data_IF_812308520258
#
_entry.id   IF_812308520258
#
_cell.length_a   1.000
_cell.length_b   1.000
_cell.length_c   1.000
_cell.angle_alpha   90.00
_cell.angle_beta   90.00
_cell.angle_gamma   90.00
#
_symmetry.space_group_name_H-M   'P 1'
#
loop_
_entity.id
_entity.type
_entity.pdbx_description
1 polymer ?
#
# COMPACT_ATOMS: atom_id res chain seq x y z
N UNK A 1 -5.49 0.89 -11.43
CA UNK A 1 -5.67 0.97 -10.34
C UNK A 1 -7.09 -0.07 -10.40
N UNK A 2 -8.43 0.45 -10.89
CA UNK A 2 -9.69 -0.26 -10.38
C UNK A 2 -10.27 -1.65 -10.54
N UNK A 3 -9.27 -2.41 -12.08
CA UNK A 3 -8.83 -3.81 -12.41
C UNK A 3 -8.52 -4.64 -10.99
N UNK A 4 -7.33 -4.22 -10.11
CA UNK A 4 -6.68 -4.63 -9.43
C UNK A 4 -7.16 -4.58 -8.14
N UNK A 5 -8.24 -3.65 -7.82
CA UNK A 5 -9.11 -3.18 -6.72
C UNK A 5 -10.22 -4.76 -6.66
N UNK A 6 -10.84 -4.48 -7.79
CA UNK A 6 -11.96 -5.37 -8.19
C UNK A 6 -11.65 -6.77 -8.04
N UNK A 7 -10.38 -7.27 -8.64
CA UNK A 7 -10.41 -8.62 -9.39
C UNK A 7 -9.46 -9.20 -8.14
N UNK A 8 -8.38 -8.67 -7.68
CA UNK A 8 -7.41 -9.39 -6.97
C UNK A 8 -7.07 -8.79 -5.20
N UNK A 9 -7.93 -7.78 -5.29
CA UNK A 9 -7.13 -7.24 -4.08
C UNK A 9 -8.58 -7.28 -2.67
N UNK A 10 -9.51 -6.73 -3.37
CA UNK A 10 -11.28 -6.50 -2.75
C UNK A 10 -11.15 -7.86 -1.36
N UNK A 11 -11.02 -8.78 -1.80
CA UNK A 11 -11.31 -10.19 -0.77
C UNK A 11 -10.07 -10.04 0.27
N UNK A 12 -8.84 -8.92 0.14
CA UNK A 12 -8.20 -9.19 1.39
C UNK A 12 -8.57 -8.06 2.15
N UNK A 13 -9.76 -7.97 2.28
CA UNK A 13 -9.95 -5.62 2.69
C UNK A 13 -9.17 -5.27 2.72
N UNK A 14 -9.43 -3.96 3.48
CA UNK A 14 -8.63 -2.49 3.12
C UNK A 14 -6.64 -2.94 3.21
N UNK A 15 -6.21 -3.00 4.55
CA UNK A 15 -5.23 -2.49 4.73
C UNK A 15 -4.02 -3.77 4.02
N UNK A 16 -2.83 -2.85 3.68
CA UNK A 16 -2.16 -3.43 2.40
C UNK A 16 -0.60 -4.35 3.29
N UNK A 17 -0.44 -3.92 4.09
CA UNK A 17 0.28 -4.18 5.40
C UNK A 17 -0.70 -4.93 6.48
N UNK A 18 -0.50 -5.74 7.12
CA UNK A 18 -1.29 -6.64 7.96
C UNK A 18 -1.12 -5.83 9.81
N UNK A 19 -1.82 -5.03 9.92
CA UNK A 19 -2.13 -4.35 11.35
C UNK A 19 -3.11 -4.89 12.58
N UNK A 20 -3.06 -5.29 13.20
CA UNK A 20 -3.81 -5.52 13.87
C UNK A 20 -4.60 -4.74 14.78
N UNK A 21 -3.62 -3.29 15.30
CA UNK A 21 -4.51 -2.09 15.75
C UNK A 21 -5.06 -0.85 14.98
N UNK A 22 -4.61 -1.05 13.32
CA UNK A 22 -4.86 -0.60 12.45
C UNK A 22 -6.30 -0.39 11.98
N UNK A 23 -7.30 0.48 11.53
CA UNK A 23 -8.50 0.73 10.80
C UNK A 23 -8.43 -0.09 9.92
N UNK A 24 -9.68 -0.81 9.58
CA UNK A 24 -10.19 -1.88 8.76
C UNK A 24 -9.62 -3.05 8.97
N UNK A 25 -9.04 -3.64 10.09
CA UNK A 25 -8.54 -4.86 10.37
C UNK A 25 -9.29 -5.89 10.08
N UNK A 26 -9.52 -7.01 9.00
CA UNK A 26 -10.46 -7.94 9.05
C UNK A 26 -9.88 -9.32 9.76
N UNK A 27 -10.54 -10.62 9.62
CA UNK A 27 -10.39 -11.91 10.44
C UNK A 27 -8.99 -12.30 9.84
N UNK A 28 -8.30 -11.46 8.51
CA UNK A 28 -7.31 -12.52 7.87
C UNK A 28 -5.77 -11.72 8.94
N UNK A 29 -6.03 -9.71 8.59
CA UNK A 29 -5.43 -9.16 9.42
C UNK A 29 -5.66 -9.30 10.81
N UNK A 30 -6.21 -10.14 11.48
CA UNK A 30 -5.62 -10.28 13.30
C UNK A 30 -5.74 -11.34 13.25
N UNK A 31 -5.72 -12.16 12.57
CA UNK A 31 -4.89 -13.97 12.90
C UNK A 31 -3.47 -13.71 12.45
N UNK A 32 -3.24 -12.64 11.33
CA UNK A 32 -1.33 -12.40 10.73
C UNK A 32 -0.77 -11.97 12.11
N UNK A 33 -1.23 -10.95 13.69
CA UNK A 33 -0.19 -11.42 14.90
C UNK A 33 0.41 -12.21 15.08
N UNK A 34 -0.41 -13.51 15.63
CA UNK A 34 0.60 -14.46 15.65
C UNK A 34 1.58 -15.48 14.99
N UNK A 35 1.15 -15.23 13.77
CA UNK A 35 1.82 -15.65 12.49
C UNK A 35 3.07 -14.79 12.74
N UNK A 36 3.22 -13.55 12.77
CA UNK A 36 4.08 -12.40 12.53
C UNK A 36 5.11 -12.78 14.05
N UNK A 37 4.80 -13.12 15.33
CA UNK A 37 5.20 -13.16 16.04
C UNK A 37 6.02 -14.96 16.41
N UNK A 38 5.56 -15.86 15.46
CA UNK A 38 6.37 -16.92 15.57
C UNK A 38 7.15 -17.25 14.49
N UNK A 39 6.96 -16.14 13.27
CA UNK A 39 7.58 -16.31 12.43
C UNK A 39 8.79 -15.38 13.02
N UNK A 40 8.89 -14.45 13.76
CA UNK A 40 10.03 -13.30 13.92
C UNK A 40 10.57 -14.42 15.58
N UNK A 41 10.02 -15.12 16.27
CA UNK A 41 11.00 -16.23 17.21
C UNK A 41 11.59 -17.31 16.43
N UNK A 42 10.97 -17.56 15.21
CA UNK A 42 11.73 -19.09 14.54
C UNK A 42 13.36 -17.90 14.40
N UNK A 43 13.15 -17.05 13.39
CA UNK A 43 14.39 -16.35 12.67
C UNK A 43 14.98 -15.97 13.76
N UNK A 44 14.86 -15.56 14.91
CA UNK A 44 15.94 -15.20 15.65
C UNK A 44 16.37 -16.80 16.43
N UNK A 45 15.80 -17.58 16.55
CA UNK A 45 16.72 -18.83 17.26
C UNK A 45 17.39 -19.08 15.58
N UNK A 46 17.06 -19.32 14.88
CA UNK A 46 17.69 -20.31 13.65
C UNK A 46 18.26 -19.19 12.73
N UNK A 47 18.40 -17.98 12.90
CA UNK A 47 18.92 -16.74 11.68
C UNK A 47 19.64 -16.12 11.99
N UNK A 48 20.63 -15.48 11.19
CA UNK A 48 21.00 -14.14 11.50
C UNK A 48 20.17 -13.09 11.75
N UNK A 49 19.40 -12.51 12.69
CA UNK A 49 18.42 -11.98 13.06
C UNK A 49 18.52 -10.37 12.60
N UNK A 50 19.52 -10.38 13.47
CA UNK A 50 20.23 -8.39 13.09
C UNK A 50 20.70 -7.84 11.72
N UNK A 51 21.34 -9.19 10.93
CA UNK A 51 21.26 -9.16 9.24
C UNK A 51 20.02 -8.94 8.68
N UNK A 52 19.26 -10.10 9.15
CA UNK A 52 18.22 -10.32 8.56
C UNK A 52 17.23 -8.49 8.91
N UNK A 53 16.80 -8.14 9.37
CA UNK A 53 16.49 -6.93 9.97
C UNK A 53 17.18 -5.57 9.75
N UNK A 54 18.53 -5.57 9.20
CA UNK A 54 18.98 -4.46 9.28
C UNK A 54 18.18 -3.60 8.12
N UNK A 55 17.80 -3.77 7.24
CA UNK A 55 16.50 -3.01 6.29
C UNK A 55 15.32 -2.77 6.67
N UNK A 56 15.35 -3.36 8.12
CA UNK A 56 13.32 -3.00 8.76
C UNK A 56 12.89 -4.25 8.90
N UNK A 57 11.97 -4.24 9.85
CA UNK A 57 10.97 -5.47 10.51
C UNK A 57 10.34 -6.20 9.49
N UNK A 58 10.15 -7.57 10.02
CA UNK A 58 9.32 -8.35 9.25
C UNK A 58 7.88 -8.06 9.10
N UNK A 59 7.01 -7.89 8.42
CA UNK A 59 5.54 -7.60 7.98
C UNK A 59 5.21 -9.00 7.71
N UNK A 60 4.03 -8.82 7.75
CA UNK A 60 2.76 -10.12 6.80
C UNK A 60 2.23 -8.89 5.96
N UNK A 61 2.45 -9.38 4.57
CA UNK A 61 2.08 -8.16 3.23
C UNK A 61 0.13 -8.97 3.20
N UNK A 62 -0.49 -8.43 3.25
CA UNK A 62 -1.80 -8.61 3.52
C UNK A 62 -2.48 -8.36 1.92
N UNK A 63 -1.90 -7.53 1.21
CA UNK A 63 -2.31 -7.58 -0.19
C UNK A 63 -3.45 -7.12 -0.24
N UNK A 64 -4.33 -6.28 0.73
CA UNK A 64 -5.15 -5.11 0.60
C UNK A 64 -5.20 -4.22 -0.55
N UNK A 65 -6.62 -3.77 -0.72
CA UNK A 65 -7.24 -2.59 -1.36
C UNK A 65 -6.41 -0.85 -1.01
N UNK A 66 -5.30 -0.56 -0.45
CA UNK A 66 -5.01 0.12 0.38
C UNK A 66 -4.34 1.43 -0.47
N UNK A 67 -2.90 0.31 -1.10
CA UNK A 67 -2.19 1.38 -2.32
C UNK A 67 -2.85 1.27 -3.82
N UNK A 68 -4.14 0.56 -3.89
CA UNK A 68 -4.52 0.69 -5.35
C UNK A 68 -5.61 1.64 -5.28
N UNK A 69 -5.97 1.57 -4.51
CA UNK A 69 -7.17 3.30 -3.72
C UNK A 69 -6.02 4.71 -3.53
N UNK A 70 -5.01 4.91 -2.96
CA UNK A 70 -4.52 5.79 -2.60
C UNK A 70 -3.53 6.03 -4.15
N UNK A 71 -3.26 5.14 -4.73
CA UNK A 71 -2.64 5.48 -6.31
C UNK A 71 -3.87 5.98 -7.11
N UNK A 72 -4.70 5.49 -7.22
CA UNK A 72 -6.21 5.69 -8.01
C UNK A 72 -6.47 7.08 -7.33
N UNK A 73 -6.74 7.74 -6.32
CA UNK A 73 -6.56 9.16 -5.68
C UNK A 73 -5.66 10.18 -6.39
N UNK A 74 -4.56 10.07 -6.32
CA UNK A 74 -3.73 10.67 -6.64
C UNK A 74 -3.47 10.71 -8.60
N UNK A 75 -3.88 9.56 -9.00
CA UNK A 75 -4.09 9.90 -10.46
C UNK A 75 -5.58 10.79 -10.50
N UNK A 76 -6.97 10.68 -10.14
CA UNK A 76 -7.66 11.53 -10.05
C UNK A 76 -7.28 12.78 -9.60
N UNK A 77 -6.43 13.17 -8.63
CA UNK A 77 -5.71 15.09 -8.50
C UNK A 77 -5.40 15.11 -9.48
N UNK A 78 -4.14 14.29 -10.19
CA UNK A 78 -3.81 14.91 -11.34
C UNK A 78 -4.54 15.25 -12.29
N UNK A 79 -5.56 14.19 -12.90
CA UNK A 79 -6.36 14.85 -13.86
C UNK A 79 -7.20 16.12 -13.24
N UNK A 80 -7.64 16.14 -12.10
CA UNK A 80 -8.65 17.42 -11.90
C UNK A 80 -7.65 18.84 -11.88
N UNK A 81 -6.46 18.78 -10.64
CA UNK A 81 -5.67 19.44 -10.36
C UNK A 81 -4.50 20.08 -11.64
N UNK A 82 -4.23 19.12 -12.23
CA UNK A 82 -3.13 19.09 -13.49
C UNK A 82 -1.64 19.03 -13.06
N UNK A 83 -0.65 18.39 -14.12
CA UNK A 83 0.31 18.52 -13.83
C UNK A 83 1.39 19.39 -13.34
N UNK A 84 0.64 20.77 -13.25
CA UNK A 84 1.10 22.14 -13.27
C UNK A 84 2.05 22.78 -14.11
N UNK A 85 2.55 23.77 -14.25
CA UNK A 85 2.78 24.67 -15.18
C UNK A 85 4.16 23.78 -16.24
N UNK A 86 4.89 22.70 -15.48
CA UNK A 86 5.54 22.00 -16.12
C UNK A 86 4.99 20.79 -17.10
N UNK A 87 4.11 20.25 -16.56
CA UNK A 87 3.50 19.15 -17.20
C UNK A 87 2.39 19.05 -18.01
N UNK A 88 1.37 19.84 -17.29
CA UNK A 88 0.07 20.39 -17.75
C UNK A 88 -0.55 20.78 -19.27
N UNK A 89 -0.60 19.88 -19.99
CA UNK A 89 -1.29 20.66 -21.51
C UNK A 89 -2.45 21.49 -21.25
N UNK A 90 -3.17 21.89 -20.51
CA UNK A 90 -4.35 22.59 -20.23
C UNK A 90 -3.45 23.81 -19.76
N UNK A 91 -2.34 24.04 -19.04
CA UNK A 91 -1.74 25.12 -18.92
C UNK A 91 -1.16 25.48 -20.26
N UNK A 92 0.03 25.06 -20.97
CA UNK A 92 0.58 24.85 -22.27
C UNK A 92 -0.63 25.60 -23.34
N UNK A 93 -1.90 25.11 -23.46
CA UNK A 93 -2.87 25.32 -23.94
C UNK A 93 -3.31 26.87 -23.71
N UNK A 94 -3.29 27.27 -22.64
CA UNK A 94 -4.16 28.25 -22.28
C UNK A 94 -2.99 29.59 -22.05
N UNK A 95 -0.97 29.13 -22.16
CA UNK A 95 -0.69 29.81 -21.73
C UNK A 95 -0.46 30.45 -23.34
N UNK A 96 -0.95 29.67 -24.49
CA UNK A 96 -0.49 29.79 -26.50
C UNK A 96 -1.70 30.29 -26.66
N UNK A 97 -3.13 29.77 -26.11
CA UNK A 97 -4.33 30.85 -27.30
C UNK A 97 -5.08 31.42 -26.61
N UNK A 98 -4.70 32.21 -25.13
CA UNK A 98 -4.96 33.04 -24.41
C UNK A 98 -3.82 33.65 -24.50
#
# INVERSE_FOLDING_TARGET
MLVAIFTVHLPNGWQAIADPNAPFANMQVLASAEKLEKAREILQTYGNYDWLTSSGSFVILNNGIEFAVTYLVMLLALLVLGGGRYFSLDYWIKKKLL
#
